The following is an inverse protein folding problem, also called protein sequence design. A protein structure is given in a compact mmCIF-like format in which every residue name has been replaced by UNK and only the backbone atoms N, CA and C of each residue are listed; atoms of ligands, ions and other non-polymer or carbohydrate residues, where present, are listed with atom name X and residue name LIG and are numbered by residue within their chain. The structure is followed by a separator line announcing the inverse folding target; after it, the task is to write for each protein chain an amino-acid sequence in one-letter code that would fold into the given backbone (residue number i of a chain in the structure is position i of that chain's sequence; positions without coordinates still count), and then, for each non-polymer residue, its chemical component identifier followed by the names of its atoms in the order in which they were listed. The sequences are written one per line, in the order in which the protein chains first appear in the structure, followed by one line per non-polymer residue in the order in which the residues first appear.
data_IF_613697274868
#
_entry.id   IF_613697274868
#
_cell.length_a   1.000
_cell.length_b   1.000
_cell.length_c   1.000
_cell.angle_alpha   90.00
_cell.angle_beta   90.00
_cell.angle_gamma   90.00
#
_symmetry.space_group_name_H-M   'P 1'
#
loop_
_entity.id
_entity.type
_entity.pdbx_description
1 polymer ?
#
# COMPACT_ATOMS: atom_id res chain seq x y z
N UNK A 1 -7.99 23.00 2.94
CA UNK A 1 -8.47 21.53 2.19
C UNK A 1 -7.70 20.29 2.85
N UNK A 2 -8.94 19.35 3.20
CA UNK A 2 -8.86 18.38 4.02
C UNK A 2 -7.77 17.67 3.11
N UNK A 3 -6.71 17.16 3.51
CA UNK A 3 -5.43 16.04 2.83
C UNK A 3 -6.19 15.21 3.16
N UNK A 4 -7.19 14.66 2.07
CA UNK A 4 -7.22 13.36 1.98
C UNK A 4 -6.60 12.36 1.44
N UNK A 5 -5.60 11.87 2.31
CA UNK A 5 -4.55 10.69 1.87
C UNK A 5 -4.96 9.52 2.35
N UNK A 6 -4.68 8.47 1.05
CA UNK A 6 -4.48 7.02 1.78
C UNK A 6 -3.25 6.84 1.94
N UNK A 7 -2.83 6.02 2.73
CA UNK A 7 -1.48 5.32 3.06
C UNK A 7 -1.04 4.14 2.84
N UNK A 8 0.10 4.04 2.62
CA UNK A 8 0.81 2.90 2.28
C UNK A 8 1.49 2.27 3.11
N UNK A 9 1.40 1.08 4.45
CA UNK A 9 1.66 0.31 5.26
C UNK A 9 2.18 -0.82 4.94
N UNK A 10 3.62 -0.80 5.34
CA UNK A 10 4.60 -1.53 4.84
C UNK A 10 6.09 -2.01 6.48
N UNK A 11 6.35 -2.91 5.73
CA UNK A 11 7.66 -3.48 6.71
C UNK A 11 8.91 -2.99 5.79
N UNK A 12 10.24 -2.35 5.65
CA UNK A 12 11.53 -2.45 5.45
C UNK A 12 12.12 -2.28 6.47
N UNK A 13 13.32 -2.93 6.26
CA UNK A 13 14.07 -3.27 7.23
C UNK A 13 14.20 -3.74 8.70
N UNK A 14 13.11 -4.29 8.90
CA UNK A 14 12.48 -4.90 10.03
C UNK A 14 11.78 -3.37 11.05
N UNK A 15 11.70 -2.39 10.11
CA UNK A 15 10.67 -1.20 10.53
C UNK A 15 9.71 -1.17 10.01
N UNK A 16 8.48 -0.87 10.52
CA UNK A 16 6.80 -0.24 9.80
C UNK A 16 7.20 1.03 9.55
N UNK A 17 6.91 1.24 8.51
CA UNK A 17 6.50 2.51 8.02
C UNK A 17 5.25 2.89 7.28
N UNK A 18 5.24 4.16 6.70
CA UNK A 18 4.01 4.80 5.98
C UNK A 18 4.25 5.62 4.59
N UNK A 19 3.82 5.59 3.78
CA UNK A 19 3.95 6.74 2.83
C UNK A 19 2.78 7.14 2.17
N UNK A 20 2.34 8.14 2.20
CA UNK A 20 1.51 8.76 1.91
C UNK A 20 1.22 8.67 0.34
N UNK A 21 -0.07 9.06 0.19
CA UNK A 21 -0.35 8.45 -1.32
C UNK A 21 -1.79 9.92 -1.73
N UNK A 22 -1.87 10.34 -2.77
CA UNK A 22 -3.24 10.82 -3.05
C UNK A 22 -4.37 9.74 -3.73
N UNK A 23 -4.06 8.71 -3.56
CA UNK A 23 -4.85 8.01 -3.88
C UNK A 23 -4.78 6.39 -3.40
N UNK A 24 -6.15 5.38 -3.27
CA UNK A 24 -6.00 4.03 -2.75
C UNK A 24 -5.20 3.08 -4.15
N UNK A 25 -5.06 3.70 -5.62
CA UNK A 25 -4.82 3.26 -6.71
C UNK A 25 -2.85 3.45 -6.52
N UNK A 26 -2.22 4.56 -6.04
CA UNK A 26 -1.25 4.77 -6.09
C UNK A 26 -0.61 4.48 -4.88
N UNK A 27 -1.61 4.21 -3.55
CA UNK A 27 -0.65 3.85 -2.53
C UNK A 27 -0.73 1.93 -2.83
N UNK A 28 -1.34 1.02 -3.34
CA UNK A 28 -1.42 0.16 -4.42
C UNK A 28 -0.41 -0.46 -5.03
N UNK A 29 -0.17 0.72 -6.03
CA UNK A 29 1.04 0.37 -6.98
C UNK A 29 2.39 1.17 -6.55
N UNK A 30 2.71 1.62 -5.60
CA UNK A 30 3.65 2.00 -4.42
C UNK A 30 3.78 0.70 -4.04
N UNK A 31 2.83 -0.04 -3.23
CA UNK A 31 3.42 -1.60 -2.45
C UNK A 31 3.53 -2.47 -3.73
N UNK A 32 3.13 -2.51 -4.45
CA UNK A 32 3.49 -3.72 -5.47
C UNK A 32 4.68 -3.28 -6.61
N UNK A 33 5.38 -2.43 -6.63
CA UNK A 33 6.50 -1.67 -7.13
C UNK A 33 7.66 -1.95 -5.70
N UNK A 34 7.09 -1.73 -4.64
CA UNK A 34 8.37 -2.25 -3.86
C UNK A 34 8.19 -3.74 -3.34
N UNK A 35 7.00 -4.77 -3.55
CA UNK A 35 7.18 -6.09 -3.48
C UNK A 35 7.91 -6.73 -4.08
N UNK A 36 7.53 -6.61 -5.70
CA UNK A 36 8.44 -7.00 -7.05
C UNK A 36 9.71 -6.66 -6.85
N UNK A 37 10.40 -6.00 -6.32
CA UNK A 37 11.79 -5.74 -6.22
C UNK A 37 12.42 -5.77 -4.60
N UNK A 38 11.57 -6.75 -3.74
CA UNK A 38 12.21 -7.43 -2.84
C UNK A 38 12.57 -6.86 -1.78
N UNK A 39 11.84 -5.17 -1.64
CA UNK A 39 12.47 -4.29 -0.94
C UNK A 39 11.63 -4.05 0.29
N UNK A 40 10.28 -4.05 0.03
CA UNK A 40 9.34 -4.19 1.36
C UNK A 40 8.50 -5.51 1.50
N UNK A 41 7.62 -5.47 2.58
CA UNK A 41 6.35 -6.20 2.28
C UNK A 41 5.22 -5.80 2.86
N UNK A 42 4.40 -5.44 2.16
CA UNK A 42 3.15 -5.20 2.35
C UNK A 42 2.47 -5.42 3.92
N UNK A 43 1.84 -4.26 4.32
CA UNK A 43 0.98 -4.37 5.07
C UNK A 43 -0.94 -4.12 5.54
N UNK A 44 -0.89 -3.30 4.33
CA UNK A 44 -2.03 -2.55 4.75
C UNK A 44 -1.85 -1.43 3.26
N UNK A 45 -3.37 -1.30 3.31
CA UNK A 45 -3.91 0.57 2.68
C UNK A 45 -5.26 1.10 3.46
N UNK A 46 -4.21 2.23 4.44
CA UNK A 46 -5.06 3.12 5.04
C UNK A 46 -5.74 3.96 4.66
N UNK A 47 -7.19 4.13 4.88
CA UNK A 47 -8.12 5.57 3.73
C UNK A 47 -7.73 6.31 4.75
N UNK A 48 -8.38 7.61 4.18
CA UNK A 48 -7.99 9.15 4.46
C UNK A 48 -8.46 9.44 6.07
N UNK A 49 -10.21 8.62 6.29
CA UNK A 49 -10.11 8.24 7.43
C UNK A 49 -10.20 7.68 8.85
N UNK A 50 -8.64 7.21 8.67
CA UNK A 50 -7.81 6.18 9.40
C UNK A 50 -8.13 4.59 9.15
N UNK A 51 -9.11 4.45 8.66
CA UNK A 51 -9.69 2.78 8.36
C UNK A 51 -8.63 1.97 7.64
N UNK A 52 -8.58 0.95 7.64
CA UNK A 52 -8.21 -0.39 6.76
C UNK A 52 -8.99 -0.24 5.53
N UNK A 53 -8.65 0.62 4.20
CA UNK A 53 -9.28 0.30 3.12
C UNK A 53 -8.92 -1.16 1.96
N UNK A 54 -7.81 -1.28 2.28
CA UNK A 54 -6.98 -2.56 1.90
C UNK A 54 -6.14 -3.20 2.72
N UNK A 55 -6.28 -4.94 2.58
CA UNK A 55 -5.17 -5.40 3.77
C UNK A 55 -5.35 -7.29 2.88
N UNK A 56 -4.14 -7.81 3.60
CA UNK A 56 -4.19 -9.68 3.43
C UNK A 56 -4.23 -9.74 2.45
N UNK A 57 -4.98 -10.84 1.65
CA UNK A 57 -5.00 -11.14 0.73
C UNK A 57 -5.65 -10.40 -0.78
N UNK A 58 -6.73 -9.45 0.09
CA UNK A 58 -7.29 -8.42 -1.32
C UNK A 58 -6.42 -7.33 -1.46
N UNK A 59 -5.70 -7.34 -0.81
CA UNK A 59 -4.18 -6.37 -1.10
C UNK A 59 -3.74 -7.12 -2.26
N UNK A 60 -3.12 -7.89 -1.64
CA UNK A 60 -2.12 -9.09 -2.66
C UNK A 60 -2.40 -9.12 -3.83
N UNK A 61 -4.24 -9.79 -3.82
CA UNK A 61 -4.60 -9.76 -5.41
C UNK A 61 -4.30 -8.65 -6.17
N UNK A 62 -4.54 -7.35 -5.44
CA UNK A 62 -4.93 -6.52 -6.54
C UNK A 62 -3.27 -5.56 -6.92
N UNK A 63 -2.25 -5.84 -6.16
CA UNK A 63 -1.02 -5.98 -6.08
C UNK A 63 -0.68 -6.82 -7.61
N UNK A 64 -0.96 -7.71 -7.51
CA UNK A 64 -0.77 -8.91 -8.06
C UNK A 64 -1.50 -8.84 -9.70
N UNK A 65 -2.71 -8.12 -9.77
CA UNK A 65 -3.29 -7.90 -11.13
C UNK A 65 -2.06 -6.20 -11.39
N UNK A 66 -2.10 -5.63 -11.05
CA UNK A 66 -0.98 -4.25 -11.01
C UNK A 66 0.24 -4.72 -11.78
N UNK A 67 0.73 -5.92 -11.50
CA UNK A 67 2.40 -6.77 -11.96
C UNK A 67 1.97 -7.72 -13.05
N UNK A 68 0.94 -7.71 -13.96
CA UNK A 68 -0.02 -8.44 -14.61
C UNK A 68 0.39 -9.99 -14.74
N UNK A 69 0.67 -10.68 -13.43
CA UNK A 69 0.61 -11.89 -13.34
C UNK A 69 -0.33 -12.37 -12.91
#
# INVERSE_FOLDING_TARGET
MSDETYKARYWRYYSEQEEECDTLDEAVAFLSNGWERGNLSEIAVIGPDGTTALSGERLHQRMMSLLGT
#
